data_IF_024418878615
#
_entry.id   IF_024418878615
#
_cell.length_a   1.000
_cell.length_b   1.000
_cell.length_c   1.000
_cell.angle_alpha   90.00
_cell.angle_beta   90.00
_cell.angle_gamma   90.00
#
_symmetry.space_group_name_H-M   'P 1'
#
loop_
_entity.id
_entity.type
_entity.pdbx_description
1 polymer ?
#
# COMPACT_ATOMS: atom_id res chain seq x y z
N UNK A 1 -33.92 -26.55 -17.67
CA UNK A 1 -33.59 -26.16 -16.67
C UNK A 1 -32.21 -25.03 -16.51
N UNK A 2 -32.05 -24.16 -16.44
CA UNK A 2 -30.76 -23.50 -15.88
C UNK A 2 -30.27 -24.03 -14.95
N UNK A 3 -28.45 -24.40 -15.05
CA UNK A 3 -27.65 -24.49 -13.75
C UNK A 3 -27.53 -23.59 -12.96
N UNK A 4 -27.95 -24.26 -11.66
CA UNK A 4 -28.10 -23.27 -10.45
C UNK A 4 -26.24 -23.06 -10.86
N UNK A 5 -25.79 -21.25 -10.41
CA UNK A 5 -24.72 -20.89 -10.24
C UNK A 5 -23.87 -22.06 -9.51
N UNK A 6 -22.09 -22.39 -9.04
CA UNK A 6 -21.65 -22.89 -8.68
C UNK A 6 -21.80 -22.17 -7.41
N UNK A 7 -21.71 -22.73 -6.32
CA UNK A 7 -21.42 -21.85 -4.57
C UNK A 7 -19.93 -22.27 -4.50
N UNK A 8 -19.04 -20.94 -4.35
CA UNK A 8 -17.57 -21.29 -3.63
C UNK A 8 -17.91 -21.17 -2.35
N UNK A 9 -17.55 -22.19 -1.51
CA UNK A 9 -17.93 -21.94 -0.03
C UNK A 9 -15.86 -21.40 0.58
N UNK A 10 -15.38 -21.78 -0.07
CA UNK A 10 -13.67 -21.47 0.05
C UNK A 10 -12.95 -21.14 -1.23
N UNK A 11 -11.56 -20.67 -0.87
CA UNK A 11 -10.56 -20.39 -1.93
C UNK A 11 -10.18 -21.18 -2.54
N UNK A 12 -10.02 -22.83 -1.72
CA UNK A 12 -9.92 -24.16 -2.59
C UNK A 12 -10.83 -24.30 -3.44
N UNK A 13 -12.01 -24.18 -3.42
CA UNK A 13 -12.67 -24.47 -4.85
C UNK A 13 -12.09 -23.46 -6.10
N UNK A 14 -11.16 -22.75 -5.79
CA UNK A 14 -11.09 -22.05 -7.60
C UNK A 14 -9.57 -22.51 -7.15
N UNK A 15 -9.28 -23.51 -6.62
CA UNK A 15 -7.48 -24.16 -6.64
C UNK A 15 -7.30 -24.34 -8.10
N UNK A 16 -6.70 -24.36 -9.22
CA UNK A 16 -6.27 -24.58 -10.19
C UNK A 16 -7.14 -23.65 -11.59
N UNK A 17 -7.82 -23.44 -11.18
CA UNK A 17 -8.95 -22.31 -11.88
C UNK A 17 -8.38 -20.66 -12.27
N UNK A 18 -7.15 -20.56 -11.57
CA UNK A 18 -6.23 -19.28 -11.90
C UNK A 18 -4.49 -19.84 -11.56
N UNK A 19 -3.83 -19.15 -12.50
CA UNK A 19 -2.69 -19.01 -12.40
C UNK A 19 -1.98 -18.62 -11.14
N UNK A 20 -2.67 -17.29 -10.67
CA UNK A 20 -1.76 -16.88 -9.53
C UNK A 20 -3.22 -16.04 -8.94
N UNK A 21 -2.65 -15.57 -7.40
CA UNK A 21 -3.55 -14.84 -6.59
C UNK A 21 -3.64 -13.36 -6.19
N UNK A 22 -3.71 -12.34 -6.45
CA UNK A 22 -3.47 -11.10 -6.31
C UNK A 22 -4.63 -10.82 -5.32
N UNK A 23 -3.79 -11.11 -3.99
CA UNK A 23 -4.91 -10.72 -2.83
C UNK A 23 -4.40 -9.30 -1.75
N UNK A 24 -5.10 -8.78 -1.58
CA UNK A 24 -5.19 -7.43 -0.84
C UNK A 24 -4.66 -7.62 0.49
N UNK A 25 -4.70 -6.96 1.29
CA UNK A 25 -3.94 -7.11 2.71
C UNK A 25 -4.59 -6.20 4.09
N UNK A 26 -4.99 -5.25 3.89
CA UNK A 26 -5.84 -4.14 4.75
C UNK A 26 -7.70 -4.77 5.23
N UNK A 27 -7.51 -5.58 5.88
CA UNK A 27 -9.30 -5.68 6.02
C UNK A 27 -9.10 -7.52 5.32
N UNK A 28 -8.29 -7.94 4.68
CA UNK A 28 -8.14 -9.04 4.06
C UNK A 28 -7.16 -10.38 4.64
N UNK A 29 -6.37 -10.02 4.71
CA UNK A 29 -5.24 -11.08 5.67
C UNK A 29 -5.08 -10.05 6.96
N UNK A 30 -5.20 -8.97 6.96
CA UNK A 30 -4.96 -8.14 8.76
C UNK A 30 -6.13 -6.95 8.85
N UNK A 31 -5.53 -6.49 10.14
CA UNK A 31 -7.02 -5.24 10.54
C UNK A 31 -5.54 -4.24 11.07
N UNK A 32 -4.05 -3.99 11.46
CA UNK A 32 -3.18 -3.56 11.60
C UNK A 32 -2.75 -3.68 12.84
N UNK A 33 -3.46 -4.62 13.62
CA UNK A 33 -3.20 -5.08 15.25
C UNK A 33 -2.60 -6.20 15.31
N UNK A 34 -3.34 -7.35 14.43
CA UNK A 34 -3.46 -8.70 14.59
C UNK A 34 -4.12 -9.17 13.09
N UNK A 35 -3.50 -10.53 12.56
CA UNK A 35 -3.88 -11.18 11.45
C UNK A 35 -4.96 -11.86 11.36
N UNK A 36 -5.68 -12.06 10.27
CA UNK A 36 -7.04 -13.21 10.05
C UNK A 36 -6.51 -14.68 9.97
N UNK A 37 -6.33 -15.23 11.01
CA UNK A 37 -5.22 -17.04 10.57
C UNK A 37 -6.23 -17.46 9.39
N UNK A 38 -7.34 -17.59 9.10
CA UNK A 38 -8.06 -18.48 8.47
C UNK A 38 -7.71 -17.46 6.68
N UNK A 39 -7.28 -16.67 6.69
CA UNK A 39 -7.43 -15.81 5.51
C UNK A 39 -5.30 -16.05 5.26
N UNK A 40 -4.82 -16.42 6.06
CA UNK A 40 -3.68 -16.83 6.17
C UNK A 40 -3.19 -18.20 5.75
N UNK A 41 -4.44 -19.00 6.39
CA UNK A 41 -4.05 -20.47 6.13
C UNK A 41 -4.81 -21.07 4.53
N UNK A 42 -5.60 -20.12 4.29
CA UNK A 42 -5.68 -20.65 2.78
C UNK A 42 -4.99 -19.70 1.07
N UNK A 43 -4.38 -18.93 1.89
CA UNK A 43 -3.08 -18.35 1.21
C UNK A 43 -2.38 -19.52 0.73
N UNK A 44 -1.37 -19.74 2.36
CA UNK A 44 -0.46 -20.91 2.62
C UNK A 44 -1.24 -22.38 1.87
N UNK A 45 -2.03 -22.09 1.70
CA UNK A 45 -2.94 -23.79 0.70
C UNK A 45 -2.64 -23.59 -0.59
N UNK A 46 -3.42 -22.27 -0.82
CA UNK A 46 -3.02 -21.87 -2.42
C UNK A 46 -1.56 -22.13 -2.94
N UNK A 47 -0.61 -21.79 -2.37
CA UNK A 47 1.19 -21.89 -2.31
C UNK A 47 1.45 -23.46 -2.01
N UNK A 48 1.17 -24.26 -1.34
CA UNK A 48 1.10 -25.71 -1.38
C UNK A 48 0.84 -26.59 -2.66
N UNK A 49 -0.37 -25.85 -3.40
CA UNK A 49 -0.66 -26.12 -4.60
C UNK A 49 -0.15 -25.51 -5.45
N UNK A 50 0.48 -24.97 -5.47
CA UNK A 50 1.47 -24.45 -6.96
C UNK A 50 0.91 -22.96 -7.37
N UNK A 51 0.28 -22.54 -6.67
CA UNK A 51 -0.83 -20.88 -7.09
C UNK A 51 0.17 -20.04 -6.51
N UNK A 52 0.70 -19.50 -7.26
CA UNK A 52 1.97 -18.18 -6.57
C UNK A 52 0.98 -17.06 -6.05
N UNK A 53 1.05 -16.67 -5.00
CA UNK A 53 0.41 -15.61 -4.17
C UNK A 53 1.39 -14.14 -4.07
N UNK A 54 0.47 -13.45 -4.52
CA UNK A 54 1.23 -12.12 -4.68
C UNK A 54 0.26 -11.07 -3.63
N UNK A 55 0.82 -10.28 -2.33
CA UNK A 55 -0.15 -9.62 -1.80
C UNK A 55 0.42 -8.17 -2.68
N UNK A 56 -1.10 -7.48 -2.71
CA UNK A 56 -1.20 -5.93 -2.99
C UNK A 56 -1.91 -5.42 -2.28
N UNK A 57 -1.23 -3.76 -1.81
CA UNK A 57 -1.50 -3.28 -1.02
C UNK A 57 -1.66 -1.95 -1.56
N UNK A 58 -2.67 -0.60 -1.20
CA UNK A 58 -2.16 0.48 -1.37
C UNK A 58 -1.70 1.33 -0.77
N UNK A 59 -0.43 0.55 0.96
CA UNK A 59 0.15 0.97 1.64
C UNK A 59 1.18 2.12 0.88
N UNK A 60 1.63 2.89 1.54
CA UNK A 60 2.50 4.02 0.75
C UNK A 60 3.69 3.90 0.95
N UNK A 61 4.20 3.17 2.29
CA UNK A 61 5.82 2.59 2.29
C UNK A 61 6.28 1.37 1.24
N UNK A 62 7.30 1.07 1.71
CA UNK A 62 8.37 0.21 0.32
C UNK A 62 7.23 -1.37 1.17
N UNK A 63 7.31 -2.34 0.47
CA UNK A 63 7.11 -3.85 0.49
C UNK A 63 8.41 -4.15 1.42
N UNK A 64 9.48 -3.62 1.65
CA UNK A 64 10.13 -4.56 2.93
C UNK A 64 9.32 -4.11 4.24
N UNK A 65 9.06 -2.74 4.32
CA UNK A 65 8.18 -2.19 5.85
C UNK A 65 7.07 -3.03 6.06
N UNK A 66 6.20 -2.92 4.63
CA UNK A 66 4.69 -3.70 4.74
C UNK A 66 5.10 -5.15 5.27
N UNK A 67 6.35 -6.12 4.53
CA UNK A 67 6.82 -7.06 5.16
C UNK A 67 6.74 -7.11 6.68
N UNK A 68 7.92 -6.45 7.02
CA UNK A 68 8.20 -6.50 8.56
C UNK A 68 7.02 -6.26 9.43
N UNK A 69 6.39 -5.06 9.50
CA UNK A 69 5.05 -4.94 10.07
C UNK A 69 4.18 -6.10 10.06
N UNK A 70 3.70 -7.06 9.12
CA UNK A 70 3.05 -7.95 9.14
C UNK A 70 3.49 -9.01 9.90
N UNK A 71 4.68 -9.46 9.73
CA UNK A 71 5.72 -10.53 10.34
C UNK A 71 5.45 -9.95 12.07
N UNK A 72 5.40 -8.99 12.07
CA UNK A 72 5.11 -8.10 13.56
C UNK A 72 4.17 -8.70 14.37
N UNK A 73 2.77 -8.43 13.51
CA UNK A 73 1.61 -8.87 14.03
C UNK A 73 0.97 -10.24 13.60
N UNK A 74 2.10 -10.92 13.28
CA UNK A 74 2.17 -12.43 13.39
C UNK A 74 1.51 -13.06 12.13
N UNK A 75 1.55 -12.58 11.00
CA UNK A 75 1.28 -13.23 9.22
C UNK A 75 2.79 -14.17 9.30
N UNK A 76 2.15 -15.19 8.90
CA UNK A 76 3.10 -16.67 8.54
C UNK A 76 3.72 -16.06 7.33
N UNK A 77 4.91 -16.32 7.21
CA UNK A 77 6.29 -16.09 5.66
C UNK A 77 5.61 -16.77 4.87
N UNK A 78 4.94 -18.14 5.17
CA UNK A 78 4.03 -18.95 4.24
C UNK A 78 2.91 -18.55 3.17
N UNK A 79 2.53 -17.43 4.10
CA UNK A 79 1.09 -16.72 3.64
C UNK A 79 1.40 -15.96 2.25
N UNK A 80 2.42 -15.63 1.51
CA UNK A 80 2.87 -14.89 0.07
C UNK A 80 3.94 -15.51 -0.25
N UNK A 81 3.79 -15.04 -1.58
CA UNK A 81 5.48 -15.58 -2.52
C UNK A 81 6.09 -13.85 -2.45
N UNK A 82 4.92 -12.81 -2.65
CA UNK A 82 5.89 -11.25 -2.80
C UNK A 82 4.06 -10.78 -2.49
N UNK A 83 5.48 -9.16 -1.74
CA UNK A 83 4.15 -8.13 -1.45
C UNK A 83 4.77 -7.11 -2.59
N UNK A 84 3.66 -6.34 -3.09
CA UNK A 84 3.94 -5.27 -3.91
C UNK A 84 3.15 -4.24 -3.54
N UNK A 85 3.66 -2.69 -3.15
CA UNK A 85 2.42 -1.75 -2.61
C UNK A 85 2.59 -0.44 -3.39
N UNK A 86 1.74 0.04 -3.43
CA UNK A 86 1.43 1.86 -3.87
C UNK A 86 2.61 2.18 -3.73
N UNK A 87 3.09 2.50 -3.03
CA UNK A 87 4.54 2.69 -2.28
C UNK A 87 5.50 2.80 -3.25
N UNK A 88 5.62 1.23 -3.21
CA UNK A 88 6.62 0.56 -4.30
C UNK A 88 6.72 1.29 -6.44
N UNK A 89 5.71 1.20 -6.44
CA UNK A 89 4.98 1.75 -7.38
C UNK A 89 5.44 3.15 -8.09
N UNK A 90 4.49 3.88 -6.59
CA UNK A 90 4.62 5.24 -6.65
C UNK A 90 6.19 6.10 -6.60
N UNK A 91 7.02 5.31 -6.51
CA UNK A 91 8.82 5.50 -6.57
C UNK A 91 8.72 6.16 -8.26
N UNK A 92 7.90 5.41 -9.12
CA UNK A 92 8.69 6.23 -10.50
C UNK A 92 8.06 7.48 -10.89
N UNK A 93 6.68 7.51 -10.31
CA UNK A 93 6.28 8.60 -10.34
C UNK A 93 7.20 9.96 -9.57
N UNK A 94 7.07 9.43 -8.68
CA UNK A 94 8.62 10.35 -7.85
C UNK A 94 9.37 10.78 -8.79
N UNK A 95 10.01 9.47 -9.06
CA UNK A 95 11.67 9.92 -9.48
C UNK A 95 11.36 10.73 -11.14
N UNK A 96 10.51 10.36 -12.00
CA UNK A 96 9.78 11.43 -13.01
C UNK A 96 9.40 12.04 -12.97
N UNK A 97 9.33 13.02 -11.79
CA UNK A 97 8.66 13.78 -11.15
C UNK A 97 9.49 15.31 -10.83
N UNK A 98 8.87 16.10 -10.12
CA UNK A 98 10.30 17.40 -10.18
C UNK A 98 10.85 17.02 -8.35
N UNK A 99 12.30 17.45 -8.69
CA UNK A 99 13.31 17.00 -7.59
C UNK A 99 13.17 17.47 -6.50
N UNK A 100 12.45 18.97 -6.11
CA UNK A 100 12.57 19.50 -4.87
C UNK A 100 10.74 19.55 -4.69
N UNK A 101 10.52 18.32 -3.97
CA UNK A 101 9.57 17.77 -2.89
C UNK A 101 9.52 18.32 -1.35
N UNK A 102 7.98 19.02 -1.65
CA UNK A 102 7.15 19.19 -0.20
C UNK A 102 6.15 17.46 0.24
N UNK A 103 7.04 17.11 1.36
CA UNK A 103 6.59 15.87 1.69
C UNK A 103 5.66 15.79 2.86
N UNK A 104 3.91 15.37 2.51
CA UNK A 104 2.51 15.68 3.46
C UNK A 104 2.77 13.71 3.63
N UNK A 105 3.07 13.58 5.16
CA UNK A 105 2.56 12.17 6.03
C UNK A 105 3.85 12.77 7.07
N UNK A 106 3.94 11.30 7.66
CA UNK A 106 4.70 10.80 8.61
C UNK A 106 5.99 10.37 8.62
N UNK A 107 6.91 11.08 9.62
CA UNK A 107 8.26 10.80 9.11
C UNK A 107 8.82 9.20 9.09
N UNK A 108 7.93 8.01 9.65
CA UNK A 108 8.10 6.97 9.03
C UNK A 108 8.03 6.65 7.62
N UNK A 109 7.84 7.01 7.07
CA UNK A 109 7.31 7.24 5.42
C UNK A 109 8.33 7.43 4.19
N UNK A 110 9.43 8.24 5.01
CA UNK A 110 10.84 9.13 4.44
C UNK A 110 11.39 7.94 3.55
N UNK A 111 11.38 6.52 4.07
CA UNK A 111 11.87 5.58 3.46
C UNK A 111 11.50 5.11 2.00
N UNK A 112 10.09 6.05 2.06
CA UNK A 112 9.81 5.84 0.05
C UNK A 112 11.17 6.80 -0.71
N UNK A 113 11.69 7.28 -0.08
CA UNK A 113 12.67 8.36 -0.97
C UNK A 113 13.51 7.38 -0.94
N UNK A 114 13.91 6.27 -0.36
CA UNK A 114 15.55 5.92 -0.40
C UNK A 114 16.03 5.38 -1.71
N UNK A 115 17.34 6.54 -1.75
CA UNK A 115 17.73 5.84 -3.21
C UNK A 115 17.47 6.61 -4.27
N UNK A 116 16.27 7.51 -4.64
CA UNK A 116 16.20 8.57 -5.27
C UNK A 116 16.94 9.64 -5.17
N UNK A 117 16.89 10.79 -6.33
CA UNK A 117 17.83 11.67 -6.34
C UNK A 117 16.51 12.76 -6.58
N UNK A 118 16.14 13.35 -5.36
CA UNK A 118 15.19 13.83 -5.13
C UNK A 118 15.95 14.83 -3.65
N UNK A 119 15.30 16.23 -3.16
CA UNK A 119 15.28 17.23 -2.14
C UNK A 119 14.09 17.24 -1.41
N UNK A 120 13.76 17.02 -0.27
CA UNK A 120 12.84 17.15 0.74
C UNK A 120 13.36 18.65 0.88
N UNK A 121 12.25 19.24 0.92
CA UNK A 121 11.94 20.88 0.83
C UNK A 121 11.14 21.33 1.52
N UNK A 122 11.23 22.52 2.06
CA UNK A 122 9.95 23.31 3.06
C UNK A 122 9.15 24.12 2.08
N UNK A 123 7.16 24.34 2.13
CA UNK A 123 6.80 24.14 1.48
C UNK A 123 6.79 25.26 0.34
N UNK A 124 7.36 26.56 0.50
CA UNK A 124 7.59 27.43 -0.22
C UNK A 124 8.83 27.41 -1.24
N UNK A 125 9.97 26.53 -0.68
CA UNK A 125 10.97 25.88 -2.02
C UNK A 125 10.18 24.69 -2.92
N UNK A 126 9.30 24.12 -2.84
CA UNK A 126 8.99 22.83 -3.49
C UNK A 126 8.49 23.70 -5.07
N UNK A 127 8.56 22.03 -5.80
CA UNK A 127 7.94 22.15 -7.14
C UNK A 127 7.00 21.29 -7.63
N UNK A 128 7.22 19.96 -6.14
CA UNK A 128 6.01 18.91 -6.36
C UNK A 128 5.64 18.75 -5.06
N UNK A 129 4.61 17.53 -4.55
CA UNK A 129 4.14 17.73 -3.27
C UNK A 129 3.96 16.13 -3.96
N UNK A 130 4.39 15.50 -2.54
CA UNK A 130 4.32 14.06 -2.57
C UNK A 130 3.29 13.52 -1.03
N UNK A 131 2.51 12.57 -1.17
CA UNK A 131 1.38 12.53 0.34
C UNK A 131 1.40 11.32 0.28
N UNK A 132 2.08 10.72 1.41
CA UNK A 132 1.56 9.22 2.07
C UNK A 132 0.56 9.49 2.92
N UNK A 133 -0.05 10.24 3.59
CA UNK A 133 -0.88 10.08 4.83
C UNK A 133 -0.85 11.49 5.21
N UNK A 134 -1.37 11.66 6.35
CA UNK A 134 -1.73 12.73 6.98
C UNK A 134 0.02 12.85 8.25
N UNK A 135 0.63 14.29 8.70
CA UNK A 135 1.83 14.30 9.42
C UNK A 135 0.94 13.08 10.94
N UNK A 136 -0.57 13.38 11.49
CA UNK A 136 -0.43 12.79 12.71
C UNK A 136 -2.03 12.05 12.09
N UNK A 137 -2.10 11.02 11.69
CA UNK A 137 -3.21 10.53 11.40
C UNK A 137 -4.37 9.95 12.74
N UNK A 138 -3.28 10.05 13.80
CA UNK A 138 -4.34 10.08 15.12
C UNK A 138 -5.28 10.90 15.80
N UNK A 139 -4.52 12.18 15.40
CA UNK A 139 -5.66 13.53 15.69
C UNK A 139 -5.88 14.42 15.15
N UNK A 140 -5.35 14.26 13.47
CA UNK A 140 -5.64 15.08 12.45
C UNK A 140 -6.51 14.63 11.86
N UNK A 141 -7.50 15.98 10.90
CA UNK A 141 -8.47 15.38 10.13
C UNK A 141 -7.65 16.50 8.53
N UNK A 142 -8.92 15.78 7.69
CA UNK A 142 -8.38 16.40 6.47
C UNK A 142 -8.94 17.89 6.28
N UNK A 143 -9.77 18.07 7.40
CA UNK A 143 -10.34 20.13 7.03
C UNK A 143 -9.08 20.56 7.79
N UNK A 144 -7.90 20.25 8.48
CA UNK A 144 -6.98 20.80 9.14
C UNK A 144 -6.11 21.05 8.19
N UNK A 145 -5.88 20.27 7.12
CA UNK A 145 -5.32 20.45 5.73
C UNK A 145 -5.74 20.90 5.24
N UNK A 146 -7.05 21.84 4.98
CA UNK A 146 -7.18 22.55 3.38
C UNK A 146 -7.03 24.19 3.44
N UNK A 147 -6.57 24.86 4.23
CA UNK A 147 -5.78 26.04 3.78
C UNK A 147 -4.18 25.78 3.24
N UNK A 148 -3.51 24.42 3.39
CA UNK A 148 -2.37 24.08 3.07
C UNK A 148 -2.53 23.88 1.44
N UNK A 149 -4.03 22.53 1.24
CA UNK A 149 -3.86 21.95 0.07
C UNK A 149 -4.19 23.85 -0.62
N UNK A 150 -5.08 24.78 -0.47
CA UNK A 150 -5.23 25.67 -0.99
C UNK A 150 -3.97 26.23 -1.44
N UNK A 151 -3.01 26.27 -0.62
CA UNK A 151 -1.69 27.43 -0.94
C UNK A 151 -0.84 26.69 -2.51
N UNK A 152 -0.88 24.87 -1.89
CA UNK A 152 -0.39 24.41 -2.83
C UNK A 152 -1.22 24.59 -4.47
N UNK A 153 -2.00 24.22 -4.75
CA UNK A 153 -3.21 24.71 -5.48
C UNK A 153 -2.59 25.52 -6.06
N UNK A 154 -3.13 26.69 -5.51
CA UNK A 154 -2.36 28.26 -6.16
C UNK A 154 -1.13 28.11 -6.69
N UNK A 155 -0.41 27.45 -6.73
CA UNK A 155 1.11 27.62 -6.94
C UNK A 155 0.94 26.30 -8.35
N UNK A 156 -0.40 25.45 -8.70
CA UNK A 156 -0.16 24.61 -9.31
C UNK A 156 0.54 23.45 -9.43
N UNK A 157 1.11 22.88 -8.20
CA UNK A 157 2.16 22.18 -7.92
C UNK A 157 1.39 20.78 -7.87
N UNK A 158 2.15 19.72 -9.03
CA UNK A 158 1.78 18.52 -9.14
C UNK A 158 1.74 17.59 -7.85
N UNK A 159 0.66 17.09 -7.56
CA UNK A 159 0.37 16.29 -6.26
C UNK A 159 0.10 14.83 -7.00
N UNK A 160 1.54 14.07 -5.84
CA UNK A 160 1.38 12.80 -6.00
C UNK A 160 0.83 12.07 -4.84
N UNK A 161 0.09 11.34 -4.86
CA UNK A 161 -0.65 10.56 -3.99
C UNK A 161 0.06 9.09 -4.25
N UNK A 162 0.40 8.38 -2.74
CA UNK A 162 1.24 7.62 -2.45
C UNK A 162 -0.09 6.43 -1.87
N UNK A 163 -1.33 6.72 -1.39
CA UNK A 163 -2.00 5.78 -1.07
C UNK A 163 -3.26 6.34 -1.45
N UNK A 164 -3.87 5.80 -2.65
CA UNK A 164 -5.32 6.12 -2.70
C UNK A 164 -6.37 5.91 -1.93
N UNK A 165 -6.35 5.04 -0.88
CA UNK A 165 -7.83 4.94 0.21
C UNK A 165 -7.76 6.32 0.93
#
# INVERSE_FOLDING_TARGET
MADSPDIIASLDDLAGRYAAILCDVWGVVHNGEWHFPAAAAALARARAANVPVVLITNSPRRSADVIAQMKAIGVPADACDRVVTSGDVTRDLIADGPRRIFHIGPERDFTLYDGLDVDLVEEFEASGVVCTGLYDDEVEKPADYAELLHRLRARNLPFICANPE
#
